data_IF_768718491893
#
_entry.id   IF_768718491893
#
_cell.length_a   1.000
_cell.length_b   1.000
_cell.length_c   1.000
_cell.angle_alpha   90.00
_cell.angle_beta   90.00
_cell.angle_gamma   90.00
#
_symmetry.space_group_name_H-M   'P 1'
#
loop_
_entity.id
_entity.type
_entity.pdbx_description
1 polymer ?
#
# COMPACT_ATOMS: atom_id res chain seq x y z
N UNK A 1 -7.11 -3.99 -2.22
CA UNK A 1 -7.27 -2.30 -2.73
C UNK A 1 -8.07 -2.90 -4.45
N UNK A 2 -9.01 -2.40 -4.26
CA UNK A 2 -9.97 -2.00 -5.45
C UNK A 2 -9.62 -0.78 -6.28
N UNK A 3 -8.65 -0.60 -6.36
CA UNK A 3 -8.12 0.61 -7.09
C UNK A 3 -8.62 1.14 -8.73
N UNK A 4 -9.67 1.55 -9.43
CA UNK A 4 -10.15 1.69 -11.19
C UNK A 4 -8.48 1.43 -11.31
N UNK A 5 -8.53 0.60 -12.53
CA UNK A 5 -7.14 0.76 -13.55
C UNK A 5 -6.58 1.90 -13.49
N UNK A 6 -7.80 2.64 -14.57
CA UNK A 6 -7.13 4.03 -14.94
C UNK A 6 -6.29 4.64 -14.43
N UNK A 7 -6.77 4.88 -12.97
CA UNK A 7 -6.67 5.77 -11.63
C UNK A 7 -4.94 5.05 -11.24
N UNK A 8 -4.80 3.91 -11.53
CA UNK A 8 -3.60 3.26 -11.38
C UNK A 8 -2.84 3.54 -12.16
N UNK A 9 -3.11 3.72 -13.49
CA UNK A 9 -2.00 3.85 -14.33
C UNK A 9 -1.48 5.71 -14.58
N UNK A 10 -2.36 6.14 -13.85
CA UNK A 10 -1.84 7.50 -14.10
C UNK A 10 -1.00 8.22 -13.15
N UNK A 11 -1.54 7.05 -11.73
CA UNK A 11 -0.68 7.70 -10.64
C UNK A 11 0.60 6.76 -10.80
N UNK A 12 0.59 5.96 -11.20
CA UNK A 12 2.49 5.02 -11.24
C UNK A 12 3.08 5.98 -12.44
N UNK A 13 2.64 6.36 -13.29
CA UNK A 13 3.26 7.16 -14.54
C UNK A 13 3.67 8.71 -14.02
N UNK A 14 3.11 9.26 -12.86
CA UNK A 14 3.31 10.22 -12.14
C UNK A 14 4.30 10.25 -11.62
N UNK A 15 4.30 9.05 -10.28
CA UNK A 15 5.17 8.36 -9.77
C UNK A 15 6.68 8.18 -10.16
N UNK A 16 6.63 7.78 -11.36
CA UNK A 16 8.17 7.63 -12.35
C UNK A 16 8.46 8.51 -13.06
N UNK A 17 7.24 9.82 -13.35
CA UNK A 17 8.20 11.18 -13.54
C UNK A 17 8.87 11.96 -12.44
N UNK A 18 8.28 11.50 -11.35
CA UNK A 18 9.25 12.00 -10.19
C UNK A 18 10.46 11.28 -9.70
N UNK A 19 10.69 10.28 -10.41
CA UNK A 19 11.57 9.48 -9.90
C UNK A 19 11.25 8.27 -8.12
N UNK A 20 9.82 8.62 -8.22
CA UNK A 20 9.84 7.85 -7.08
C UNK A 20 9.93 6.40 -6.79
N UNK A 21 9.04 5.70 -8.32
CA UNK A 21 9.24 4.60 -8.61
C UNK A 21 9.81 3.86 -10.24
N UNK A 22 10.82 3.05 -10.30
CA UNK A 22 11.45 2.70 -11.50
C UNK A 22 10.93 1.29 -11.93
N UNK A 23 11.35 0.88 -13.01
CA UNK A 23 10.68 -0.60 -14.28
C UNK A 23 12.02 -1.07 -13.75
N UNK A 24 11.94 -2.55 -13.57
CA UNK A 24 12.43 -3.68 -13.33
C UNK A 24 12.75 -4.59 -14.29
N UNK A 25 13.52 -5.35 -14.86
CA UNK A 25 13.51 -6.46 -15.53
C UNK A 25 12.47 -7.96 -14.95
N UNK A 26 11.15 -7.80 -15.64
CA UNK A 26 10.61 -8.99 -15.50
C UNK A 26 11.15 -9.77 -15.77
N UNK A 27 10.19 -11.43 -15.54
CA UNK A 27 10.77 -12.84 -15.92
C UNK A 27 10.40 -13.27 -17.61
N UNK A 28 8.92 -12.49 -17.94
CA UNK A 28 8.54 -12.01 -19.17
C UNK A 28 9.01 -10.79 -19.62
N UNK A 29 8.74 -10.47 -20.99
CA UNK A 29 9.14 -9.23 -21.51
C UNK A 29 7.78 -8.20 -21.18
N UNK A 30 6.75 -9.28 -20.95
CA UNK A 30 5.09 -8.03 -20.83
C UNK A 30 5.04 -8.23 -19.69
N UNK A 31 6.12 -8.30 -18.55
CA UNK A 31 5.71 -7.82 -16.72
C UNK A 31 6.23 -6.78 -17.43
N UNK A 32 5.38 -5.85 -16.84
CA UNK A 32 5.72 -4.81 -16.53
C UNK A 32 5.87 -4.17 -14.55
N UNK A 33 6.92 -4.92 -14.12
CA UNK A 33 7.28 -4.77 -12.70
C UNK A 33 7.86 -3.51 -12.20
N UNK A 34 7.29 -2.85 -11.05
CA UNK A 34 7.52 -1.83 -10.97
C UNK A 34 8.04 -1.66 -9.65
N UNK A 35 9.03 -0.75 -8.70
CA UNK A 35 9.25 -0.80 -7.50
C UNK A 35 9.81 0.34 -7.39
N UNK A 36 10.01 0.77 -5.72
CA UNK A 36 10.19 1.80 -5.43
C UNK A 36 11.74 2.34 -5.49
N UNK A 37 12.35 3.35 -6.03
CA UNK A 37 13.89 3.73 -6.31
C UNK A 37 14.28 3.87 -4.99
N UNK A 38 15.68 3.92 -4.73
CA UNK A 38 16.14 4.49 -3.78
C UNK A 38 15.67 5.84 -2.95
N UNK A 39 15.18 7.28 -4.46
CA UNK A 39 14.53 8.38 -3.73
C UNK A 39 12.92 8.21 -3.26
N UNK A 40 12.61 7.14 -3.90
CA UNK A 40 11.12 6.78 -3.63
C UNK A 40 11.38 5.91 -1.97
N UNK A 41 12.06 4.80 -1.68
CA UNK A 41 12.73 4.49 -0.71
C UNK A 41 12.51 5.81 0.63
N UNK A 42 13.54 6.44 0.35
CA UNK A 42 13.37 7.61 1.28
C UNK A 42 12.41 8.35 1.70
N UNK A 43 11.44 8.96 0.49
CA UNK A 43 10.42 9.60 0.56
C UNK A 43 9.61 8.82 1.05
N UNK A 44 9.32 7.37 1.26
CA UNK A 44 8.39 6.36 1.35
C UNK A 44 8.62 6.53 3.29
N UNK A 45 9.66 6.14 4.06
CA UNK A 45 9.80 6.07 5.14
C UNK A 45 10.08 7.23 5.51
N UNK A 46 9.90 8.55 5.54
CA UNK A 46 9.68 9.86 6.29
C UNK A 46 8.31 10.43 6.31
N UNK A 47 7.26 9.51 5.07
CA UNK A 47 5.87 9.53 5.31
C UNK A 47 5.62 8.78 6.27
N UNK A 48 6.19 7.56 6.17
CA UNK A 48 6.17 6.04 7.15
C UNK A 48 5.80 6.45 8.60
N UNK A 49 6.72 7.45 9.11
CA UNK A 49 7.01 8.02 10.25
C UNK A 49 5.51 8.62 10.76
N UNK A 50 4.83 9.26 10.05
CA UNK A 50 4.11 10.26 10.53
C UNK A 50 2.47 9.25 10.00
N UNK A 51 2.55 8.44 9.24
CA UNK A 51 1.50 7.20 9.17
C UNK A 51 1.44 6.52 10.72
N UNK A 52 2.69 6.14 10.62
CA UNK A 52 2.83 5.06 12.06
C UNK A 52 2.31 5.92 13.63
N UNK A 53 2.61 7.01 13.31
CA UNK A 53 1.92 8.27 14.80
C UNK A 53 0.71 7.94 14.58
N UNK A 54 0.24 8.53 13.43
CA UNK A 54 -1.46 8.65 12.76
C UNK A 54 -2.25 7.24 13.61
N UNK A 55 -1.49 5.98 13.08
CA UNK A 55 -2.00 4.52 13.03
C UNK A 55 -1.56 3.99 14.81
N UNK A 56 -0.89 4.74 15.14
CA UNK A 56 -0.99 4.59 16.75
C UNK A 56 -2.20 5.23 17.74
N UNK A 57 -2.36 6.70 17.31
CA UNK A 57 -2.95 7.43 17.91
C UNK A 57 -4.77 7.01 17.86
N UNK A 58 -4.57 6.54 16.66
CA UNK A 58 -6.17 6.12 16.31
C UNK A 58 -6.43 4.24 16.98
N UNK A 59 -5.13 3.55 17.08
CA UNK A 59 -5.65 2.68 17.48
C UNK A 59 -5.38 2.69 19.75
N UNK A 60 -5.30 4.16 19.98
CA UNK A 60 -5.51 4.63 21.38
C UNK A 60 -6.20 3.92 22.14
N UNK A 61 -6.45 3.03 23.09
CA UNK A 61 -7.43 2.54 24.17
C UNK A 61 -7.51 1.26 23.33
N UNK A 62 -7.58 0.67 22.27
CA UNK A 62 -7.97 -0.98 21.84
C UNK A 62 -6.77 -1.66 21.94
N UNK A 63 -6.97 -2.72 22.63
CA UNK A 63 -6.02 -3.89 22.94
C UNK A 63 -5.55 -4.73 21.77
N UNK A 64 -4.57 -5.05 21.57
CA UNK A 64 -4.26 -6.15 20.72
C UNK A 64 -4.93 -6.94 20.06
N UNK A 65 -5.38 -7.68 21.72
CA UNK A 65 -6.38 -8.71 21.09
C UNK A 65 -7.87 -8.46 20.54
N UNK A 66 -8.22 -7.28 20.80
CA UNK A 66 -8.94 -6.28 20.10
C UNK A 66 -8.65 -6.29 18.70
N UNK A 67 -8.26 -5.70 18.95
CA UNK A 67 -7.53 -5.23 17.33
C UNK A 67 -7.20 -6.39 16.35
N UNK A 68 -6.93 -7.48 17.07
CA UNK A 68 -6.44 -9.02 16.30
C UNK A 68 -8.23 -9.40 15.69
N UNK A 69 -9.16 -9.45 16.68
CA UNK A 69 -10.18 -9.99 16.87
C UNK A 69 -11.07 -9.19 15.66
N UNK A 70 -10.79 -7.41 15.53
CA UNK A 70 -11.68 -6.89 14.66
C UNK A 70 -10.91 -7.22 12.94
N UNK A 71 -9.72 -7.74 13.26
CA UNK A 71 -8.97 -7.90 11.68
C UNK A 71 -9.69 -9.39 11.26
N UNK A 72 -9.94 -10.17 11.81
CA UNK A 72 -10.43 -11.78 11.92
C UNK A 72 -12.29 -11.06 11.69
N UNK A 73 -12.81 -10.37 11.97
CA UNK A 73 -14.38 -10.44 11.56
C UNK A 73 -14.10 -9.57 10.63
N UNK A 74 -13.21 -8.48 10.26
CA UNK A 74 -13.44 -7.86 8.57
C UNK A 74 -13.10 -8.74 7.80
N UNK A 75 -11.91 -9.60 7.70
CA UNK A 75 -11.55 -10.54 7.02
C UNK A 75 -12.81 -11.79 7.12
N UNK A 76 -13.56 -11.88 7.28
CA UNK A 76 -14.70 -12.84 7.60
C UNK A 76 -15.87 -12.09 6.46
N UNK A 77 -15.58 -10.88 7.34
CA UNK A 77 -16.98 -9.72 6.34
C UNK A 77 -16.44 -9.83 4.92
N UNK A 78 -15.25 -9.36 4.33
CA UNK A 78 -14.67 -9.65 3.06
C UNK A 78 -14.75 -10.37 2.14
N UNK A 79 -14.58 -12.00 2.60
CA UNK A 79 -14.56 -13.08 2.19
C UNK A 79 -16.12 -13.16 1.34
N UNK A 80 -16.99 -12.94 2.41
CA UNK A 80 -18.47 -13.22 2.29
C UNK A 80 -19.14 -12.13 0.90
N UNK A 81 -18.55 -11.26 0.82
CA UNK A 81 -18.79 -9.54 0.47
C UNK A 81 -18.43 -10.50 -1.48
N UNK A 82 -16.98 -10.92 -1.10
CA UNK A 82 -16.62 -11.39 -2.58
C UNK A 82 -16.60 -12.61 -2.92
N UNK A 83 -17.73 -13.49 -2.30
CA UNK A 83 -18.37 -14.91 -2.92
C UNK A 83 -19.06 -14.81 -3.84
#
# INVERSE_FOLDING_TARGET
MSVEKPTVTRTINRLEELGYVEHVPGKDKREKRMQLSEVGSHVYKDVRVTIDQFEQEILKGISEDEQNDAIRIMGEIQKNITR
#
